data_IF_396111974789
#
_entry.id   IF_396111974789
#
_cell.length_a   1.000
_cell.length_b   1.000
_cell.length_c   1.000
_cell.angle_alpha   90.00
_cell.angle_beta   90.00
_cell.angle_gamma   90.00
#
_symmetry.space_group_name_H-M   'P 1'
#
loop_
_entity.id
_entity.type
_entity.pdbx_description
1 polymer ?
#
# COMPACT_ATOMS: atom_id res chain seq x y z
N UNK A 1 9.65 -19.29 24.58
CA UNK A 1 8.57 -19.76 25.62
C UNK A 1 7.63 -18.51 25.57
N UNK A 2 6.42 -18.65 25.25
CA UNK A 2 5.72 -17.32 25.89
C UNK A 2 5.21 -17.68 27.26
N UNK A 3 5.98 -16.89 28.02
CA UNK A 3 5.12 -17.39 29.38
C UNK A 3 3.96 -16.30 29.62
N UNK A 4 2.93 -16.75 29.36
CA UNK A 4 1.68 -16.37 29.34
C UNK A 4 0.54 -16.76 30.62
N UNK A 5 1.50 -15.94 31.89
CA UNK A 5 0.41 -16.36 32.94
C UNK A 5 1.63 -14.93 34.19
N UNK A 6 1.78 -13.75 33.50
CA UNK A 6 1.83 -12.83 34.72
C UNK A 6 0.19 -12.25 34.39
N UNK A 7 -0.26 -12.14 35.57
CA UNK A 7 -1.74 -11.35 35.57
C UNK A 7 -1.87 -9.95 35.40
N UNK A 8 -0.97 -9.37 34.77
CA UNK A 8 -0.84 -8.12 34.09
C UNK A 8 -1.45 -7.58 32.91
N UNK A 9 -2.56 -7.29 33.09
CA UNK A 9 -3.44 -6.85 31.52
C UNK A 9 -1.95 -6.47 30.75
N UNK A 10 -2.78 -6.69 29.80
CA UNK A 10 -2.00 -5.98 28.54
C UNK A 10 -2.02 -4.91 27.77
N UNK A 11 -1.88 -3.92 28.67
CA UNK A 11 -2.19 -2.55 29.40
C UNK A 11 -0.95 -1.43 29.18
N UNK A 12 -0.51 -2.37 30.75
CA UNK A 12 0.07 -1.74 31.47
C UNK A 12 1.63 -1.88 31.00
N UNK A 13 2.52 -0.77 30.52
CA UNK A 13 3.80 -0.39 30.30
C UNK A 13 4.61 -1.08 31.98
N UNK A 14 5.39 -2.23 31.83
CA UNK A 14 5.33 -2.79 32.44
C UNK A 14 7.12 -1.77 32.95
N UNK A 15 7.40 -1.32 32.16
CA UNK A 15 8.70 -0.23 32.21
C UNK A 15 8.52 1.02 32.53
N UNK A 16 6.96 1.63 32.82
CA UNK A 16 7.00 2.93 33.11
C UNK A 16 6.26 2.87 34.84
N UNK A 17 6.22 1.43 35.13
CA UNK A 17 5.42 1.37 36.31
C UNK A 17 7.24 0.41 37.19
N UNK A 18 8.21 -0.06 36.81
CA UNK A 18 9.25 -0.99 37.18
C UNK A 18 10.33 0.21 37.29
N UNK A 19 10.37 0.98 36.40
CA UNK A 19 11.32 2.09 35.84
C UNK A 19 11.06 3.56 35.94
N UNK A 20 9.58 3.75 36.98
CA UNK A 20 9.50 4.94 37.03
C UNK A 20 10.69 6.35 37.34
N UNK A 21 11.65 5.56 38.71
CA UNK A 21 12.43 6.66 39.38
C UNK A 21 13.80 5.88 39.00
N UNK A 22 14.95 7.45 38.73
CA UNK A 22 16.19 6.73 38.38
C UNK A 22 16.79 6.15 40.15
N UNK A 23 16.22 5.24 39.90
CA UNK A 23 17.27 4.27 41.46
C UNK A 23 17.76 3.22 40.54
N UNK A 24 18.34 2.64 41.60
CA UNK A 24 19.19 0.96 41.35
C UNK A 24 18.21 -0.03 41.61
N UNK A 25 17.73 -0.69 40.34
CA UNK A 25 17.08 -1.75 40.64
C UNK A 25 17.26 -2.84 40.41
N UNK A 26 17.14 -4.21 41.61
CA UNK A 26 17.44 -5.31 41.90
C UNK A 26 16.47 -6.53 41.07
N UNK A 27 16.80 -6.88 40.21
CA UNK A 27 16.04 -8.44 39.62
C UNK A 27 16.76 -9.34 40.59
N UNK A 28 15.70 -10.20 41.51
CA UNK A 28 15.74 -11.36 42.08
C UNK A 28 14.91 -12.29 41.95
N UNK A 29 15.46 -13.42 41.25
CA UNK A 29 14.96 -14.76 40.98
C UNK A 29 14.85 -15.73 42.28
N UNK A 30 13.39 -15.99 42.96
CA UNK A 30 13.26 -16.54 43.55
C UNK A 30 12.85 -17.94 42.96
N UNK A 31 13.56 -19.53 42.68
CA UNK A 31 13.72 -20.83 42.49
C UNK A 31 12.98 -21.18 43.69
N UNK A 32 11.71 -22.22 44.00
CA UNK A 32 11.29 -22.66 45.09
C UNK A 32 11.57 -23.75 44.70
N UNK A 33 12.09 -25.10 45.26
CA UNK A 33 11.94 -26.18 44.77
C UNK A 33 11.56 -27.11 46.03
N UNK A 34 10.31 -27.81 45.74
CA UNK A 34 9.79 -28.81 46.95
C UNK A 34 10.06 -30.36 46.81
N UNK A 35 11.40 -30.91 47.30
CA UNK A 35 11.30 -32.15 46.87
C UNK A 35 9.95 -33.15 47.22
N UNK A 36 9.97 -34.20 46.61
CA UNK A 36 8.92 -35.00 47.08
C UNK A 36 9.35 -36.33 48.07
N UNK A 37 10.89 -36.87 47.48
CA UNK A 37 11.27 -37.65 48.54
C UNK A 37 13.16 -37.33 48.33
N UNK A 38 13.12 -38.35 49.41
CA UNK A 38 14.88 -38.01 50.30
C UNK A 38 16.13 -38.47 48.91
N UNK A 39 16.04 -38.95 48.03
CA UNK A 39 16.80 -38.81 46.76
C UNK A 39 16.72 -38.15 45.36
N UNK A 40 15.71 -36.86 45.79
CA UNK A 40 15.70 -36.12 44.16
C UNK A 40 16.78 -35.35 43.78
N UNK A 41 17.25 -35.65 42.55
CA UNK A 41 18.54 -34.60 42.44
C UNK A 41 17.29 -33.93 41.19
N UNK A 42 17.68 -32.47 41.37
CA UNK A 42 17.28 -30.86 40.51
C UNK A 42 18.56 -30.72 39.80
N UNK A 43 18.98 -30.43 38.84
CA UNK A 43 19.80 -30.17 37.74
C UNK A 43 18.66 -29.11 37.11
N UNK A 44 19.32 -27.75 37.42
CA UNK A 44 19.18 -26.38 36.94
C UNK A 44 19.66 -26.30 35.36
N UNK A 45 19.19 -26.49 34.42
CA UNK A 45 20.28 -25.85 33.28
C UNK A 45 19.80 -24.22 32.61
N UNK A 46 20.38 -23.25 33.24
CA UNK A 46 20.26 -21.58 32.82
C UNK A 46 20.36 -21.63 31.33
N UNK A 47 19.67 -21.86 30.39
CA UNK A 47 19.29 -21.76 29.29
C UNK A 47 19.61 -19.93 28.88
N UNK A 48 20.41 -19.78 28.03
CA UNK A 48 20.70 -17.99 27.57
C UNK A 48 19.52 -17.34 27.17
N UNK A 49 18.60 -16.91 28.59
CA UNK A 49 17.65 -16.52 28.19
C UNK A 49 18.10 -14.87 27.98
N UNK A 50 17.36 -13.86 26.98
CA UNK A 50 17.07 -13.12 26.52
C UNK A 50 16.03 -12.39 27.44
N UNK A 51 16.23 -11.55 28.62
CA UNK A 51 15.59 -10.43 29.24
C UNK A 51 16.09 -9.35 28.52
N UNK A 52 14.33 -8.59 28.00
CA UNK A 52 14.28 -7.52 27.27
C UNK A 52 13.56 -6.50 27.93
N UNK A 53 13.65 -5.83 28.60
CA UNK A 53 13.13 -4.44 29.05
C UNK A 53 12.96 -3.49 27.62
N UNK A 54 11.33 -3.88 27.43
CA UNK A 54 11.29 -2.32 26.69
C UNK A 54 10.91 -1.10 27.11
N UNK A 55 12.29 -0.58 26.87
CA UNK A 55 12.57 1.00 27.56
C UNK A 55 11.24 2.59 27.30
N UNK A 56 11.14 3.19 27.79
CA UNK A 56 9.96 4.34 27.74
C UNK A 56 10.28 4.58 26.24
N UNK A 57 9.16 5.43 25.74
CA UNK A 57 9.12 5.43 24.54
C UNK A 57 9.54 6.51 24.26
N UNK A 58 10.90 5.69 23.12
CA UNK A 58 11.53 6.86 22.49
C UNK A 58 11.09 7.23 20.61
N UNK A 59 11.26 8.48 20.83
CA UNK A 59 10.75 8.78 19.49
C UNK A 59 9.53 9.54 19.10
N UNK A 60 9.57 10.35 18.25
CA UNK A 60 8.21 11.29 18.31
C UNK A 60 7.06 10.61 17.75
N UNK A 61 6.93 9.98 17.26
CA UNK A 61 5.62 8.42 17.39
C UNK A 61 5.68 7.20 18.25
N UNK A 62 6.72 7.23 19.03
CA UNK A 62 7.04 6.07 19.84
C UNK A 62 7.75 4.42 18.99
N UNK A 63 7.47 3.61 19.58
CA UNK A 63 8.22 2.51 18.76
C UNK A 63 7.34 1.65 18.40
N UNK A 64 7.69 0.21 18.13
CA UNK A 64 7.11 -0.91 17.40
C UNK A 64 7.20 -1.94 18.69
N UNK A 65 6.84 -2.99 18.44
CA UNK A 65 6.66 -4.58 19.27
C UNK A 65 7.76 -4.72 19.50
N UNK A 66 8.75 -4.42 18.13
CA UNK A 66 10.08 -4.99 18.48
C UNK A 66 11.36 -3.40 18.76
N UNK A 67 11.08 -2.83 19.33
CA UNK A 67 11.38 -1.38 20.06
C UNK A 67 12.33 -0.52 18.80
N UNK A 68 11.75 -0.87 17.62
CA UNK A 68 11.88 -0.33 16.72
C UNK A 68 11.26 1.35 16.36
N UNK A 69 11.97 2.84 15.81
CA UNK A 69 11.36 4.04 16.26
C UNK A 69 10.34 4.11 15.06
N UNK A 70 9.14 3.78 15.45
CA UNK A 70 8.23 4.42 14.05
C UNK A 70 8.38 5.80 12.95
N UNK A 71 8.51 6.82 13.81
CA UNK A 71 8.73 7.93 13.13
C UNK A 71 10.08 7.71 12.05
N UNK A 72 10.90 7.06 12.07
CA UNK A 72 12.09 6.67 11.00
C UNK A 72 11.60 5.41 10.14
N UNK A 73 10.68 4.47 10.76
CA UNK A 73 9.79 3.64 9.43
C UNK A 73 9.44 4.63 8.49
N UNK A 74 8.57 5.58 9.23
CA UNK A 74 7.69 6.06 8.34
C UNK A 74 8.04 7.07 7.33
N UNK A 75 9.29 8.18 8.26
CA UNK A 75 10.07 8.67 6.99
C UNK A 75 10.77 8.42 6.03
N UNK A 76 11.43 6.61 6.50
CA UNK A 76 12.07 5.86 5.16
C UNK A 76 11.10 5.26 4.39
N UNK A 77 9.78 4.77 4.61
CA UNK A 77 8.55 4.12 3.99
C UNK A 77 8.39 5.21 3.28
N UNK A 78 7.96 6.42 3.56
CA UNK A 78 7.14 7.47 2.63
C UNK A 78 7.96 7.49 1.76
N UNK A 79 9.17 7.62 1.36
CA UNK A 79 10.01 8.03 0.56
C UNK A 79 9.79 7.06 -1.25
N UNK A 80 9.77 5.14 -0.01
CA UNK A 80 9.34 4.95 -1.56
C UNK A 80 8.16 4.72 -1.94
N UNK A 81 7.02 4.58 -0.61
CA UNK A 81 5.40 4.63 -0.92
C UNK A 81 5.14 5.52 -2.16
N UNK A 82 5.97 6.92 -1.55
CA UNK A 82 5.51 8.19 -2.50
C UNK A 82 6.10 8.16 -4.06
N UNK A 83 7.42 7.17 -3.90
CA UNK A 83 7.93 6.96 -5.05
C UNK A 83 6.85 6.60 -6.37
N UNK A 84 6.26 5.35 -5.68
CA UNK A 84 5.42 4.33 -6.27
C UNK A 84 4.15 4.99 -6.82
N UNK A 85 3.52 5.83 -5.75
CA UNK A 85 2.18 6.26 -6.03
C UNK A 85 2.78 7.48 -7.15
N UNK A 86 3.89 8.16 -7.37
CA UNK A 86 3.73 9.22 -8.00
C UNK A 86 4.01 8.64 -9.75
N UNK A 87 4.99 7.98 -9.74
CA UNK A 87 4.73 7.13 -10.93
C UNK A 87 3.76 6.48 -11.46
N UNK A 88 3.15 5.41 -10.79
CA UNK A 88 2.07 4.85 -10.79
C UNK A 88 0.67 5.73 -11.12
N UNK A 89 0.49 6.84 -10.74
CA UNK A 89 -0.61 7.76 -10.76
C UNK A 89 -0.14 8.18 -12.42
N UNK A 90 0.80 8.93 -12.82
CA UNK A 90 1.70 9.40 -13.92
C UNK A 90 1.23 8.77 -15.22
N UNK A 91 1.26 7.52 -14.43
CA UNK A 91 1.79 6.16 -16.04
C UNK A 91 0.47 6.02 -16.00
N UNK A 92 -0.74 5.58 -14.97
CA UNK A 92 -2.38 5.15 -15.29
C UNK A 92 -2.63 6.35 -15.78
N UNK A 93 -2.74 7.30 -15.26
CA UNK A 93 -3.74 8.88 -16.17
C UNK A 93 -2.99 8.59 -17.21
N UNK A 94 -1.93 8.66 -17.66
CA UNK A 94 -1.77 9.07 -18.99
C UNK A 94 -1.84 8.02 -19.71
N UNK A 95 -1.69 6.45 -19.42
CA UNK A 95 -2.52 5.70 -20.32
C UNK A 95 -4.06 5.39 -20.37
N UNK A 96 -4.48 6.30 -19.28
CA UNK A 96 -6.51 5.84 -19.11
C UNK A 96 -6.75 7.16 -19.92
N UNK A 97 -6.09 8.60 -20.47
CA UNK A 97 -6.19 9.86 -20.94
C UNK A 97 -6.08 8.94 -22.39
N UNK A 98 -4.86 8.44 -22.88
CA UNK A 98 -4.90 8.07 -24.54
C UNK A 98 -6.14 7.65 -24.76
N UNK A 99 -5.99 5.56 -24.34
CA UNK A 99 -7.28 4.78 -24.44
C UNK A 99 -8.60 6.10 -23.94
N UNK A 100 -8.91 5.85 -23.34
CA UNK A 100 -10.18 7.07 -23.25
C UNK A 100 -10.94 7.87 -24.33
N UNK A 101 -9.56 8.98 -24.40
CA UNK A 101 -10.05 9.69 -25.57
C UNK A 101 -9.84 9.06 -26.80
N UNK A 102 -9.04 8.28 -26.90
CA UNK A 102 -8.72 7.67 -28.01
C UNK A 102 -10.71 6.80 -28.84
N UNK A 103 -10.84 6.12 -27.79
CA UNK A 103 -11.91 5.39 -27.65
C UNK A 103 -12.90 6.10 -28.10
N UNK A 104 -12.94 7.04 -26.70
CA UNK A 104 -14.58 8.01 -26.94
C UNK A 104 -14.53 8.83 -28.24
N UNK A 105 -13.36 9.43 -28.53
CA UNK A 105 -13.61 10.59 -29.79
C UNK A 105 -13.62 9.59 -31.13
N UNK A 106 -12.81 8.64 -31.86
CA UNK A 106 -13.14 8.40 -32.75
C UNK A 106 -14.49 7.17 -32.84
N UNK A 107 -14.50 6.68 -31.56
CA UNK A 107 -16.25 5.86 -32.10
C UNK A 107 -15.40 4.44 -32.88
N UNK A 108 -17.03 3.85 -32.70
CA UNK A 108 -16.93 2.45 -34.08
C UNK A 108 -16.39 1.28 -33.77
N UNK A 109 -15.31 0.92 -34.62
CA UNK A 109 -14.73 -0.29 -34.66
C UNK A 109 -13.46 -0.14 -33.28
N UNK A 110 -12.56 1.27 -33.36
CA UNK A 110 -11.66 1.42 -32.51
C UNK A 110 -12.39 1.22 -31.02
N UNK A 111 -13.45 1.86 -30.69
CA UNK A 111 -13.92 1.71 -29.56
C UNK A 111 -14.11 0.34 -28.90
N UNK A 112 -14.82 -0.19 -30.04
CA UNK A 112 -15.66 -1.64 -29.51
C UNK A 112 -14.38 -2.49 -29.02
N UNK A 113 -13.28 -2.16 -30.29
CA UNK A 113 -11.64 -3.32 -30.09
C UNK A 113 -10.70 -2.87 -28.52
N UNK A 114 -10.70 -1.18 -28.17
CA UNK A 114 -10.49 -0.79 -26.89
C UNK A 114 -11.34 -0.72 -25.95
N UNK A 115 -12.51 -0.70 -25.80
CA UNK A 115 -13.37 -1.31 -24.37
C UNK A 115 -13.06 -2.64 -24.50
N UNK A 116 -13.55 -3.58 -25.91
CA UNK A 116 -13.10 -4.83 -25.25
C UNK A 116 -12.22 -5.69 -24.93
N UNK A 117 -10.92 -5.19 -25.11
CA UNK A 117 -9.62 -5.17 -24.14
C UNK A 117 -9.97 -4.77 -22.67
N UNK A 118 -10.23 -3.50 -22.33
CA UNK A 118 -10.72 -3.15 -21.09
C UNK A 118 -11.88 -3.85 -20.51
N UNK A 119 -12.60 -4.55 -21.00
CA UNK A 119 -13.44 -5.35 -20.25
C UNK A 119 -13.15 -6.76 -20.17
N UNK A 120 -11.87 -7.44 -20.78
CA UNK A 120 -11.19 -8.65 -20.16
C UNK A 120 -10.15 -8.26 -19.38
N UNK A 121 -9.98 -7.51 -19.36
CA UNK A 121 -8.58 -6.83 -17.90
C UNK A 121 -9.66 -7.09 -16.64
N UNK A 122 -10.77 -6.13 -17.10
CA UNK A 122 -11.88 -5.57 -15.93
C UNK A 122 -12.53 -7.09 -15.54
N UNK A 123 -12.45 -7.87 -15.93
CA UNK A 123 -13.24 -9.16 -16.20
C UNK A 123 -12.50 -10.08 -14.98
N UNK A 124 -10.87 -10.07 -14.73
CA UNK A 124 -10.11 -10.52 -14.22
C UNK A 124 -10.13 -10.23 -12.66
N UNK A 125 -9.82 -11.47 -11.69
CA UNK A 125 -9.99 -10.98 -10.16
C UNK A 125 -8.07 -10.38 -10.37
N UNK A 126 -8.09 -9.13 -10.26
CA UNK A 126 -6.85 -8.08 -10.16
C UNK A 126 -6.15 -8.84 -8.39
N UNK A 127 -7.12 -8.54 -7.72
CA UNK A 127 -5.91 -9.04 -6.42
C UNK A 127 -5.63 -10.39 -6.24
N UNK A 128 -6.59 -11.54 -6.59
CA UNK A 128 -5.81 -12.68 -6.77
C UNK A 128 -4.45 -12.79 -7.80
N UNK A 129 -4.37 -12.44 -8.82
CA UNK A 129 -3.62 -12.22 -9.92
C UNK A 129 -2.15 -11.28 -9.09
N UNK A 130 -2.11 -10.10 -8.56
CA UNK A 130 -1.57 -9.45 -7.82
C UNK A 130 -0.42 -10.56 -6.46
N UNK A 131 -1.66 -11.35 -6.03
CA UNK A 131 -1.02 -11.68 -4.80
C UNK A 131 0.06 -13.18 -5.08
N UNK A 132 -0.42 -13.78 -6.36
CA UNK A 132 -0.01 -15.14 -7.02
C UNK A 132 1.55 -14.40 -7.67
N UNK A 133 1.24 -13.37 -8.65
CA UNK A 133 2.78 -12.54 -8.90
C UNK A 133 3.73 -12.15 -7.89
N UNK A 134 3.12 -11.51 -6.82
CA UNK A 134 4.21 -11.34 -6.10
C UNK A 134 4.84 -12.37 -5.35
N UNK A 135 4.05 -13.62 -5.29
CA UNK A 135 4.67 -14.67 -4.83
C UNK A 135 5.38 -15.24 -5.74
N UNK A 136 5.37 -15.72 -7.18
CA UNK A 136 6.65 -15.94 -8.02
C UNK A 136 7.56 -15.38 -8.06
N UNK A 137 7.55 -13.92 -8.30
CA UNK A 137 8.40 -13.25 -9.11
C UNK A 137 8.86 -12.12 -7.60
N UNK A 138 8.47 -12.55 -6.44
CA UNK A 138 9.61 -12.03 -4.97
C UNK A 138 8.94 -10.62 -4.92
N UNK A 139 9.26 -9.50 -3.80
CA UNK A 139 8.63 -8.05 -3.61
C UNK A 139 10.28 -7.57 -4.17
N UNK A 140 9.88 -7.12 -6.29
CA UNK A 140 10.27 -6.12 -6.02
C UNK A 140 9.29 -4.80 -6.52
N UNK A 141 10.10 -3.33 -6.18
CA UNK A 141 8.99 -2.31 -6.34
C UNK A 141 9.01 -1.99 -8.31
N UNK A 142 9.84 -2.83 -8.72
CA UNK A 142 9.76 -2.10 -10.18
C UNK A 142 8.51 -3.45 -10.89
N UNK A 143 8.23 -4.43 -10.27
CA UNK A 143 6.85 -5.13 -10.28
C UNK A 143 5.83 -4.81 -9.69
N UNK A 144 5.72 -4.15 -8.75
CA UNK A 144 5.02 -3.78 -7.84
C UNK A 144 4.28 -2.48 -8.84
N UNK A 145 5.15 -1.58 -9.56
CA UNK A 145 4.95 -0.36 -10.22
C UNK A 145 4.19 -0.75 -11.66
N UNK A 146 5.01 -1.77 -11.66
CA UNK A 146 4.17 -2.34 -13.43
C UNK A 146 2.91 -3.01 -13.42
N UNK A 147 2.68 -3.70 -12.61
CA UNK A 147 1.09 -4.17 -12.05
C UNK A 147 0.16 -3.33 -11.80
N UNK A 148 0.40 -2.37 -10.86
CA UNK A 148 -0.47 -1.04 -10.70
C UNK A 148 -0.78 -0.40 -12.08
N UNK A 149 0.69 -0.15 -12.61
CA UNK A 149 0.00 0.50 -14.08
C UNK A 149 -1.25 -0.65 -14.92
N UNK A 150 -0.44 -1.74 -15.26
CA UNK A 150 -1.21 -2.98 -16.03
C UNK A 150 -2.71 -3.22 -16.01
N UNK A 151 -2.84 -3.06 -14.77
CA UNK A 151 -4.51 -2.99 -14.55
C UNK A 151 -4.87 -2.06 -14.33
N UNK A 152 -4.66 -0.69 -13.59
CA UNK A 152 -4.80 0.55 -13.01
C UNK A 152 -5.48 1.61 -13.92
N UNK A 153 -5.52 1.63 -15.20
CA UNK A 153 -5.70 2.46 -16.25
C UNK A 153 -7.03 2.06 -16.79
N UNK A 154 -7.65 0.76 -16.62
CA UNK A 154 -8.75 0.11 -17.51
C UNK A 154 -9.73 1.14 -17.03
N UNK A 155 -10.03 1.35 -15.47
CA UNK A 155 -11.06 2.13 -14.68
C UNK A 155 -11.44 3.42 -15.23
N UNK A 156 -9.74 3.80 -15.32
CA UNK A 156 -10.18 5.60 -15.62
C UNK A 156 -10.67 5.74 -17.47
N UNK A 157 -9.58 4.63 -18.14
CA UNK A 157 -9.98 4.87 -19.73
C UNK A 157 -11.63 4.69 -19.54
N UNK A 158 -12.14 3.92 -19.18
CA UNK A 158 -13.96 4.06 -19.31
C UNK A 158 -14.49 5.42 -19.03
N UNK A 159 -13.97 5.52 -17.71
CA UNK A 159 -14.32 7.17 -17.55
C UNK A 159 -14.16 8.16 -18.16
N UNK A 160 -12.78 8.24 -18.39
CA UNK A 160 -12.52 9.29 -19.78
C UNK A 160 -13.12 8.66 -21.16
N UNK A 161 -13.86 7.56 -21.32
CA UNK A 161 -14.63 7.63 -23.08
C UNK A 161 -15.33 8.26 -22.58
N UNK A 162 -16.56 7.54 -21.57
CA UNK A 162 -17.82 8.03 -21.17
C UNK A 162 -18.15 9.81 -21.19
N UNK A 163 -17.44 10.81 -20.53
CA UNK A 163 -17.21 11.77 -20.32
C UNK A 163 -16.46 12.28 -21.87
N UNK A 164 -16.02 11.73 -22.59
CA UNK A 164 -15.60 12.23 -24.15
C UNK A 164 -16.36 11.94 -25.21
N UNK A 165 -17.42 11.02 -25.17
CA UNK A 165 -18.60 10.31 -25.88
C UNK A 165 -19.54 11.89 -25.56
N UNK A 166 -19.78 12.35 -24.38
CA UNK A 166 -20.66 13.43 -24.21
C UNK A 166 -20.49 15.03 -24.42
N UNK A 167 -19.00 14.82 -23.90
CA UNK A 167 -18.10 16.38 -24.72
C UNK A 167 -18.52 16.48 -26.64
N UNK A 168 -17.87 15.19 -26.92
CA UNK A 168 -17.74 15.46 -28.16
C UNK A 168 -19.40 15.62 -29.62
N UNK A 169 -20.39 15.42 -28.97
CA UNK A 169 -21.77 16.13 -29.23
C UNK A 169 -22.47 17.13 -28.55
N UNK A 170 -21.19 18.12 -27.85
CA UNK A 170 -21.54 19.83 -27.33
C UNK A 170 -21.64 20.70 -28.56
N UNK A 171 -22.15 21.73 -28.71
CA UNK A 171 -22.73 22.70 -29.62
C UNK A 171 -21.02 23.63 -30.21
N UNK A 172 -20.17 23.42 -29.04
CA UNK A 172 -18.95 24.50 -29.33
C UNK A 172 -17.71 23.43 -29.58
N UNK A 173 -17.76 22.09 -30.08
CA UNK A 173 -17.48 21.13 -30.55
C UNK A 173 -17.87 20.73 -32.64
N UNK A 174 -18.56 20.99 -32.51
CA UNK A 174 -19.61 20.71 -33.77
C UNK A 174 -19.35 22.29 -34.49
N UNK A 175 -19.06 23.23 -33.63
CA UNK A 175 -19.18 24.76 -34.54
C UNK A 175 -17.39 24.81 -34.76
N UNK A 176 -16.35 24.61 -33.77
CA UNK A 176 -15.19 24.37 -34.05
C UNK A 176 -15.12 23.03 -35.64
N UNK A 177 -15.37 22.11 -35.75
CA UNK A 177 -15.47 21.19 -36.42
C UNK A 177 -16.44 21.62 -37.96
N UNK A 178 -17.32 22.47 -38.04
CA UNK A 178 -17.58 23.22 -38.99
C UNK A 178 -17.17 24.29 -39.66
N UNK A 179 -16.02 24.53 -38.56
CA UNK A 179 -14.84 26.19 -38.60
C UNK A 179 -14.01 25.35 -39.57
N UNK A 180 -13.79 23.71 -39.93
CA UNK A 180 -12.87 22.93 -40.58
C UNK A 180 -11.75 22.64 -39.31
N UNK A 181 -11.50 22.71 -38.03
CA UNK A 181 -11.12 22.50 -36.84
C UNK A 181 -10.52 21.00 -37.07
N UNK A 182 -9.07 20.75 -37.25
CA UNK A 182 -8.52 19.69 -37.41
C UNK A 182 -8.56 18.65 -36.40
N UNK A 183 -9.02 17.26 -36.51
CA UNK A 183 -8.98 16.86 -35.32
C UNK A 183 -8.25 16.69 -34.14
N UNK A 184 -7.00 16.30 -34.36
CA UNK A 184 -5.96 16.99 -33.44
C UNK A 184 -5.79 17.87 -32.69
N UNK A 185 -6.44 19.18 -33.18
CA UNK A 185 -6.53 20.35 -33.04
C UNK A 185 -7.77 20.46 -31.85
N UNK A 186 -8.96 19.60 -31.80
CA UNK A 186 -9.87 19.40 -31.37
C UNK A 186 -9.75 18.86 -30.17
N UNK A 187 -8.76 17.26 -30.01
CA UNK A 187 -8.89 16.49 -28.91
C UNK A 187 -7.76 17.47 -28.11
N UNK A 188 -6.41 18.38 -28.25
CA UNK A 188 -6.23 18.60 -27.40
C UNK A 188 -6.23 20.08 -27.10
N UNK A 189 -7.11 20.96 -28.15
CA UNK A 189 -7.56 22.31 -27.30
C UNK A 189 -8.73 22.05 -26.97
N UNK A 190 -9.81 21.29 -27.07
CA UNK A 190 -11.16 21.28 -26.72
C UNK A 190 -11.91 20.04 -25.58
N UNK A 191 -11.03 18.90 -25.82
CA UNK A 191 -11.42 17.83 -25.08
C UNK A 191 -10.55 17.57 -23.86
N UNK A 192 -8.91 17.28 -24.10
CA UNK A 192 -8.30 16.77 -23.00
C UNK A 192 -8.46 17.99 -22.18
N UNK A 193 -8.01 19.29 -22.13
CA UNK A 193 -8.44 19.94 -21.38
C UNK A 193 -9.69 20.24 -20.73
N UNK A 194 -10.69 19.54 -21.10
CA UNK A 194 -12.15 19.61 -20.30
C UNK A 194 -12.36 18.20 -19.22
N UNK A 195 -11.47 17.05 -19.80
CA UNK A 195 -11.74 16.19 -19.18
C UNK A 195 -10.51 15.79 -18.20
N UNK A 196 -9.61 16.54 -18.30
CA UNK A 196 -8.42 16.45 -17.15
C UNK A 196 -9.03 17.13 -16.09
N UNK A 197 -9.39 15.98 -14.58
CA UNK A 197 -9.56 15.73 -13.14
C UNK A 197 -9.19 17.06 -12.61
#
# INVERSE_FOLDING_TARGET
>A
MYVDRLRYEEVQNLAEIALSEKEEYEFRLHIRLEPKSESATCEIDLMRGNFQVLGTVFGILGVDKFGADIFSQMVYGSRISLSIGLLAAVLVTTIGIIVGVTAGYFGGVVDEFLMRLVDVLLSLPWLPLLIALVALFGKNVFYIVLLIVLFGWTGLARTIRSQVLSLREMAFIEAARASGASRPYIIFRHIVPNILP
#
